data_IF_552900008567
#
_entry.id   IF_552900008567
#
_cell.length_a   1.000
_cell.length_b   1.000
_cell.length_c   1.000
_cell.angle_alpha   90.00
_cell.angle_beta   90.00
_cell.angle_gamma   90.00
#
_symmetry.space_group_name_H-M   'P 1'
#
loop_
_entity.id
_entity.type
_entity.pdbx_description
1 polymer ?
#
# COMPACT_ATOMS: atom_id res chain seq x y z
N UNK A 1 -23.13 10.20 -9.94
CA UNK A 1 -21.87 9.76 -10.28
C UNK A 1 -21.00 9.47 -9.47
N UNK A 2 -19.99 8.30 -9.11
CA UNK A 2 -19.10 8.66 -8.05
C UNK A 2 -17.73 8.75 -8.98
N UNK A 3 -17.35 10.29 -8.82
CA UNK A 3 -16.20 10.99 -9.65
C UNK A 3 -15.21 11.07 -9.39
N UNK A 4 -14.63 10.51 -7.92
CA UNK A 4 -13.65 9.88 -7.44
C UNK A 4 -13.04 11.61 -6.48
N UNK A 5 -14.33 12.12 -6.10
CA UNK A 5 -14.36 13.53 -5.29
C UNK A 5 -13.91 12.83 -3.65
N UNK A 6 -14.57 11.58 -3.46
CA UNK A 6 -14.37 11.11 -2.19
C UNK A 6 -13.22 11.20 -1.70
N UNK A 7 -12.15 11.41 -2.66
CA UNK A 7 -10.76 11.50 -1.98
C UNK A 7 -10.45 12.77 -1.85
N UNK A 8 -10.99 13.48 -0.92
CA UNK A 8 -11.48 14.94 -0.33
C UNK A 8 -10.04 15.03 -0.33
N UNK A 9 -9.18 16.27 -0.89
CA UNK A 9 -7.69 16.47 -0.66
C UNK A 9 -7.48 16.44 1.42
N UNK A 10 -8.49 16.54 1.76
CA UNK A 10 -8.30 16.10 3.01
C UNK A 10 -7.72 14.99 3.24
N UNK A 11 -8.47 14.01 3.44
CA UNK A 11 -8.61 12.36 3.81
C UNK A 11 -7.08 11.64 3.09
N UNK A 12 -6.71 12.18 1.58
CA UNK A 12 -5.95 11.80 1.52
C UNK A 12 -4.58 12.29 2.10
N UNK A 13 -4.23 13.69 2.42
CA UNK A 13 -3.28 14.73 3.14
C UNK A 13 -3.34 14.15 4.55
N UNK A 14 -4.03 13.64 5.13
CA UNK A 14 -4.02 13.76 6.64
C UNK A 14 -4.20 12.41 6.93
N UNK A 15 -4.86 11.14 5.77
CA UNK A 15 -4.93 9.79 6.94
C UNK A 15 -4.44 8.82 5.66
N UNK A 16 -4.99 9.11 4.31
CA UNK A 16 -4.06 8.02 2.96
C UNK A 16 -2.43 8.14 2.77
N UNK A 17 -1.79 9.39 2.66
CA UNK A 17 -0.46 9.56 2.39
C UNK A 17 0.29 9.36 3.68
N UNK A 18 0.10 9.57 4.79
CA UNK A 18 0.80 9.06 6.09
C UNK A 18 0.88 7.69 5.84
N UNK A 19 0.06 6.83 6.25
CA UNK A 19 0.13 5.64 6.30
C UNK A 19 0.33 4.92 5.40
N UNK A 20 0.18 5.47 4.03
CA UNK A 20 0.71 4.94 2.89
C UNK A 20 2.41 5.16 2.67
N UNK A 21 3.24 6.47 2.61
CA UNK A 21 4.20 6.15 3.21
C UNK A 21 4.96 5.17 4.19
N UNK A 22 3.91 5.10 4.92
CA UNK A 22 4.87 4.44 6.27
C UNK A 22 4.83 2.81 5.71
N UNK A 23 4.19 2.61 5.35
CA UNK A 23 3.53 1.20 4.97
C UNK A 23 4.46 0.98 3.31
N UNK A 24 4.37 1.84 2.59
CA UNK A 24 5.83 1.63 1.30
C UNK A 24 7.61 1.52 2.07
N UNK A 25 7.76 2.13 2.53
CA UNK A 25 8.81 2.31 2.92
C UNK A 25 9.47 0.80 4.41
N UNK A 26 8.13 0.53 4.79
CA UNK A 26 7.98 -1.34 6.07
C UNK A 26 8.42 -2.13 4.48
N UNK A 27 7.30 -2.57 3.67
CA UNK A 27 7.32 -2.80 2.59
C UNK A 27 8.34 -3.53 2.04
N UNK A 28 9.03 -2.21 1.20
CA UNK A 28 10.56 -2.18 0.36
C UNK A 28 11.48 -2.79 1.13
N UNK A 29 11.23 -2.43 2.68
CA UNK A 29 12.70 -2.96 3.60
C UNK A 29 12.60 -4.68 3.70
N UNK A 30 11.17 -4.73 3.91
CA UNK A 30 11.13 -6.24 3.65
C UNK A 30 11.14 -6.62 2.70
N UNK A 31 10.48 -6.55 1.00
CA UNK A 31 10.93 -7.17 0.09
C UNK A 31 12.57 -6.99 -0.21
N UNK A 32 12.77 -5.89 -0.10
CA UNK A 32 14.55 -6.27 -0.26
C UNK A 32 15.61 -7.71 0.62
N UNK A 33 15.33 -7.64 1.81
CA UNK A 33 15.27 -8.55 2.55
C UNK A 33 14.99 -9.84 2.19
N UNK A 34 13.98 -10.17 2.04
CA UNK A 34 13.11 -11.24 0.69
C UNK A 34 14.03 -11.52 -0.32
N UNK A 35 14.65 -10.85 -0.85
CA UNK A 35 15.25 -10.79 -2.29
C UNK A 35 16.78 -11.22 -1.92
N UNK A 36 17.48 -10.24 -0.92
CA UNK A 36 18.42 -10.96 -0.67
C UNK A 36 18.44 -12.64 -0.18
N UNK A 37 17.44 -12.92 0.38
CA UNK A 37 17.44 -14.12 1.26
C UNK A 37 17.32 -15.39 -0.14
N UNK A 38 16.75 -14.89 -1.41
CA UNK A 38 16.36 -15.64 -2.63
C UNK A 38 15.25 -16.38 -2.21
N UNK A 39 14.26 -15.47 -1.16
CA UNK A 39 12.54 -16.11 -1.16
C UNK A 39 11.82 -15.64 -2.00
N UNK A 40 12.19 -13.89 -2.18
CA UNK A 40 11.39 -13.60 -3.44
C UNK A 40 11.95 -13.22 -4.86
N UNK A 41 11.55 -13.25 -5.93
CA UNK A 41 12.59 -12.43 -7.12
C UNK A 41 12.21 -11.48 -7.23
N UNK A 42 13.17 -10.38 -7.79
CA UNK A 42 12.50 -9.01 -8.23
C UNK A 42 11.39 -8.70 -8.74
N UNK A 43 11.09 -9.46 -10.01
CA UNK A 43 9.87 -9.09 -10.69
C UNK A 43 8.67 -9.65 -9.84
N UNK A 44 8.49 -10.62 -8.54
CA UNK A 44 7.24 -10.81 -7.84
C UNK A 44 7.45 -9.84 -7.44
N UNK A 45 8.69 -9.24 -6.28
CA UNK A 45 7.99 -7.88 -5.39
C UNK A 45 7.49 -6.77 -5.97
N UNK A 46 8.11 -6.99 -7.96
CA UNK A 46 7.24 -4.95 -8.59
C UNK A 46 6.44 -5.75 -8.46
N UNK A 47 5.87 -6.73 -8.40
CA UNK A 47 4.19 -7.20 -9.27
C UNK A 47 2.97 -6.85 -7.28
N UNK A 48 4.09 -7.28 -6.50
CA UNK A 48 3.17 -7.52 -5.26
C UNK A 48 3.40 -6.12 -4.26
N UNK A 49 4.52 -5.26 -4.66
CA UNK A 49 4.83 -4.21 -3.95
C UNK A 49 3.44 -3.23 -3.54
N UNK A 50 2.86 -2.78 -4.50
CA UNK A 50 1.36 -2.05 -4.56
C UNK A 50 0.27 -2.56 -3.47
N UNK A 51 0.04 -3.65 -3.97
CA UNK A 51 -1.10 -4.38 -3.49
C UNK A 51 -0.67 -4.73 -2.06
N UNK A 52 0.27 -4.94 -1.62
CA UNK A 52 1.14 -5.54 0.28
C UNK A 52 0.89 -3.93 0.79
N UNK A 53 1.10 -2.91 0.41
CA UNK A 53 1.38 -1.37 0.72
C UNK A 53 -0.68 -0.87 1.21
N UNK A 54 -1.01 -1.30 -0.43
CA UNK A 54 -2.30 -0.81 -0.01
C UNK A 54 -3.20 -1.87 0.82
N UNK A 55 -2.94 -3.04 1.30
CA UNK A 55 -3.54 -3.89 2.13
C UNK A 55 -3.56 -3.59 3.47
N UNK A 56 -2.11 -3.05 3.77
CA UNK A 56 -1.82 -1.91 5.11
C UNK A 56 -2.97 -1.00 5.14
N UNK A 57 -2.58 -0.15 4.52
CA UNK A 57 -3.15 1.23 4.54
C UNK A 57 -4.73 1.01 4.95
N UNK A 58 -5.23 -0.15 4.34
CA UNK A 58 -6.82 0.09 4.45
C UNK A 58 -7.25 -0.56 5.72
N UNK A 59 -5.90 -1.87 6.24
CA UNK A 59 -6.34 -1.93 7.88
C UNK A 59 -5.96 -0.68 8.68
N UNK A 60 -5.74 -0.17 8.21
CA UNK A 60 -5.19 1.51 8.87
C UNK A 60 -6.68 2.44 9.47
N UNK A 61 -7.09 2.54 8.16
CA UNK A 61 -8.30 3.42 7.62
C UNK A 61 -9.35 2.10 7.58
N UNK A 62 -10.13 2.27 8.10
CA UNK A 62 -10.99 1.11 8.39
C UNK A 62 -12.56 1.91 7.00
N UNK A 63 -12.36 3.08 6.62
CA UNK A 63 -13.06 4.07 5.63
C UNK A 63 -12.76 3.71 4.29
N UNK A 64 -11.67 3.10 3.94
CA UNK A 64 -11.18 2.39 2.59
C UNK A 64 -11.62 1.11 2.76
N UNK A 65 -12.96 0.80 2.00
CA UNK A 65 -12.82 -0.76 1.42
C UNK A 65 -12.19 -1.13 -0.06
N UNK A 66 -11.01 -1.69 0.56
CA UNK A 66 -10.25 -2.38 -0.43
C UNK A 66 -10.75 -3.65 -0.63
N UNK A 67 -11.69 -3.89 -2.18
CA UNK A 67 -12.02 -5.03 -2.45
C UNK A 67 -10.98 -6.10 -3.11
N UNK A 68 -10.24 -6.86 -2.85
CA UNK A 68 -10.00 -7.80 -3.82
C UNK A 68 -10.91 -8.70 -4.43
N UNK A 69 -10.51 -7.65 -5.28
CA UNK A 69 -10.99 -8.52 -7.32
C UNK A 69 -9.72 -9.56 -7.53
#
# INVERSE_FOLDING_TARGET
MKDGSNFESKMWNEKIEKSMKYHNRNVRKEFENKIFSGELSTDDANLMHWHEVWSRVVKDIPQLEYIRR
#
